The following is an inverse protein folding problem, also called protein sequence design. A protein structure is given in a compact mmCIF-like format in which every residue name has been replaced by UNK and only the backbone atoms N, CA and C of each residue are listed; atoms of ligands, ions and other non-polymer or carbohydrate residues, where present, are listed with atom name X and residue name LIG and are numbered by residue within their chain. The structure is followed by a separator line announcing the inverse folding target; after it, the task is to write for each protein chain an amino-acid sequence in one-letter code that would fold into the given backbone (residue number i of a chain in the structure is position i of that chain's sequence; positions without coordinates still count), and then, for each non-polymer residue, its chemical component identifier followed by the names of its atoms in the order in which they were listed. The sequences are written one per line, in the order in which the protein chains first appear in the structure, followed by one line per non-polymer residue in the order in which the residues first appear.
data_IF_599128159650
#
_entry.id   IF_599128159650
#
_cell.length_a   1.000
_cell.length_b   1.000
_cell.length_c   1.000
_cell.angle_alpha   90.00
_cell.angle_beta   90.00
_cell.angle_gamma   90.00
#
_symmetry.space_group_name_H-M   'P 1'
#
loop_
_entity.id
_entity.type
_entity.pdbx_description
1 polymer ?
#
# COMPACT_ATOMS: atom_id res chain seq x y z
N UNK A 1 28.04 3.75 7.40
CA UNK A 1 27.64 2.73 7.10
C UNK A 1 26.63 3.02 6.03
N UNK A 2 26.90 2.68 4.66
CA UNK A 2 25.85 2.98 3.64
C UNK A 2 24.57 1.31 3.84
N UNK A 3 23.80 1.44 3.41
CA UNK A 3 22.45 0.68 3.59
C UNK A 3 22.75 -0.58 3.47
N UNK A 4 24.09 -1.11 1.85
CA UNK A 4 24.56 -2.21 1.51
C UNK A 4 25.20 -3.01 2.09
N UNK A 5 26.21 -2.16 3.21
CA UNK A 5 26.86 -2.79 4.37
C UNK A 5 25.73 -3.49 5.55
N UNK A 6 25.18 -2.60 6.18
CA UNK A 6 23.93 -2.97 7.01
C UNK A 6 23.44 -4.13 6.48
N UNK A 7 22.57 -4.26 4.98
CA UNK A 7 22.71 -5.81 5.05
C UNK A 7 23.29 -6.45 4.86
N UNK A 8 24.37 -6.66 4.08
CA UNK A 8 25.11 -7.40 3.89
C UNK A 8 25.54 -8.23 5.54
N UNK A 9 25.86 -7.09 6.69
CA UNK A 9 25.55 -7.91 7.91
C UNK A 9 25.02 -8.52 8.32
N UNK A 10 23.51 -7.77 8.32
CA UNK A 10 22.18 -8.25 8.53
C UNK A 10 22.21 -9.62 8.01
N UNK A 11 22.31 -10.15 6.96
CA UNK A 11 22.41 -11.21 6.24
C UNK A 11 23.25 -12.05 6.90
N UNK A 12 24.46 -11.96 7.19
CA UNK A 12 25.80 -12.67 7.43
C UNK A 12 25.17 -13.47 9.01
N UNK A 13 24.73 -11.94 10.24
CA UNK A 13 24.38 -12.56 11.09
C UNK A 13 23.17 -13.43 11.07
N UNK A 14 22.17 -13.27 10.69
CA UNK A 14 20.93 -14.19 10.00
C UNK A 14 21.71 -15.38 9.92
N UNK A 15 22.68 -15.76 9.08
CA UNK A 15 22.94 -16.93 8.39
C UNK A 15 24.26 -18.04 9.03
N UNK A 16 24.66 -16.85 9.96
CA UNK A 16 26.12 -17.46 10.74
C UNK A 16 25.55 -17.66 12.31
N UNK A 17 24.74 -16.94 12.51
CA UNK A 17 24.01 -16.99 14.10
C UNK A 17 22.67 -17.13 14.65
N UNK A 18 21.80 -17.84 13.51
CA UNK A 18 20.43 -18.21 13.88
C UNK A 18 19.44 -18.30 15.29
N UNK A 19 20.14 -19.17 15.86
CA UNK A 19 20.13 -19.67 17.72
C UNK A 19 20.42 -19.12 18.15
N UNK A 20 21.43 -17.74 18.05
CA UNK A 20 21.81 -17.11 19.06
C UNK A 20 20.36 -15.89 19.05
N UNK A 21 20.47 -15.52 17.64
CA UNK A 21 19.23 -14.53 17.43
C UNK A 21 18.02 -14.85 17.75
N UNK A 22 17.49 -16.45 17.62
CA UNK A 22 16.63 -16.72 18.23
C UNK A 22 16.52 -16.23 20.24
N UNK A 23 17.07 -17.23 20.51
CA UNK A 23 17.16 -16.79 21.83
C UNK A 23 17.59 -15.66 22.60
N UNK A 24 18.14 -14.72 22.04
CA UNK A 24 17.91 -13.37 22.05
C UNK A 24 16.93 -12.57 22.51
N UNK A 25 15.76 -13.34 21.07
CA UNK A 25 14.99 -12.51 20.82
C UNK A 25 13.75 -13.12 21.93
N UNK A 26 13.78 -14.61 22.12
CA UNK A 26 12.74 -15.68 22.88
C UNK A 26 12.93 -14.98 24.56
N UNK A 27 14.21 -14.57 24.58
CA UNK A 27 14.27 -13.96 26.05
C UNK A 27 14.13 -12.55 26.26
N UNK A 28 13.19 -11.62 25.35
CA UNK A 28 13.15 -10.60 25.74
C UNK A 28 11.74 -10.01 25.11
N UNK A 29 11.17 -10.94 24.54
CA UNK A 29 9.83 -11.08 23.60
C UNK A 29 8.65 -11.90 24.12
N UNK A 30 7.82 -11.67 24.37
CA UNK A 30 6.56 -12.98 24.18
C UNK A 30 5.87 -13.07 22.70
N UNK A 31 6.16 -12.10 21.92
CA UNK A 31 6.22 -11.89 20.38
C UNK A 31 6.63 -10.71 19.53
N UNK A 32 6.33 -11.00 17.99
CA UNK A 32 6.76 -10.00 17.25
C UNK A 32 5.92 -9.55 16.18
N UNK A 33 5.18 -8.46 16.13
CA UNK A 33 4.52 -8.21 15.13
C UNK A 33 5.63 -7.56 13.87
N UNK A 34 5.34 -7.48 13.05
CA UNK A 34 5.29 -7.44 11.77
C UNK A 34 4.59 -6.84 10.26
N UNK A 35 4.33 -5.57 10.25
CA UNK A 35 3.47 -4.64 9.49
C UNK A 35 4.28 -4.18 8.35
N UNK A 36 3.06 -4.53 7.53
CA UNK A 36 3.41 -4.55 6.09
C UNK A 36 4.63 -5.33 5.39
N UNK A 37 3.99 -6.68 6.24
CA UNK A 37 4.99 -7.88 6.08
C UNK A 37 5.34 -8.13 4.59
N UNK A 38 4.29 -7.78 3.49
CA UNK A 38 4.04 -8.47 2.02
C UNK A 38 5.12 -7.17 1.03
N UNK A 39 6.03 -6.03 2.27
CA UNK A 39 6.82 -5.48 1.33
C UNK A 39 7.64 -5.71 1.70
N UNK A 40 8.35 -6.50 3.01
CA UNK A 40 9.45 -6.95 3.17
C UNK A 40 10.50 -7.59 2.00
N UNK A 41 11.25 -6.72 1.25
CA UNK A 41 12.61 -7.09 0.54
C UNK A 41 13.22 -7.93 0.72
N UNK A 42 13.02 -9.08 -0.38
CA UNK A 42 14.42 -10.19 -0.66
C UNK A 42 15.67 -9.85 -0.10
N UNK A 43 16.30 -10.58 0.72
CA UNK A 43 17.40 -10.74 1.52
C UNK A 43 17.00 -10.62 3.04
N UNK A 44 17.50 -10.06 3.37
CA UNK A 44 17.90 -10.07 4.82
C UNK A 44 16.49 -9.68 5.40
N UNK A 45 15.47 -8.97 5.41
CA UNK A 45 14.78 -8.64 6.28
C UNK A 45 13.73 -9.45 6.10
N UNK A 46 13.41 -10.29 4.74
CA UNK A 46 12.52 -11.55 4.64
C UNK A 46 13.28 -12.38 5.04
N UNK A 47 14.48 -12.76 5.18
CA UNK A 47 15.21 -13.70 5.98
C UNK A 47 14.94 -14.05 6.84
N UNK A 48 15.05 -12.72 7.81
CA UNK A 48 14.63 -12.74 9.53
C UNK A 48 13.64 -13.05 9.77
N UNK A 49 12.01 -12.53 8.65
CA UNK A 49 11.04 -12.67 8.95
C UNK A 49 10.57 -13.92 8.93
N UNK A 50 11.36 -14.90 7.89
CA UNK A 50 11.77 -16.56 7.87
C UNK A 50 12.30 -17.46 8.84
N UNK A 51 13.07 -16.63 9.26
CA UNK A 51 13.88 -16.87 10.46
C UNK A 51 13.03 -17.35 11.73
N UNK A 52 12.16 -16.19 12.10
CA UNK A 52 11.24 -16.16 13.00
C UNK A 52 10.17 -17.21 12.78
N UNK A 53 9.71 -17.04 11.87
CA UNK A 53 8.31 -18.02 11.27
C UNK A 53 8.62 -19.51 10.97
N UNK A 54 9.83 -19.70 10.76
CA UNK A 54 9.88 -20.85 10.41
C UNK A 54 10.61 -21.94 11.66
N UNK A 55 10.89 -21.26 12.47
CA UNK A 55 11.56 -21.62 14.01
C UNK A 55 10.16 -21.55 14.90
N UNK A 56 8.74 -21.33 14.57
CA UNK A 56 8.00 -21.02 15.70
C UNK A 56 8.35 -20.31 16.56
N UNK A 57 8.51 -19.38 16.49
CA UNK A 57 8.57 -17.86 17.42
C UNK A 57 7.31 -17.16 17.02
N UNK A 58 6.70 -16.49 18.17
CA UNK A 58 5.51 -16.32 18.17
C UNK A 58 5.43 -14.89 17.70
N UNK A 59 5.42 -14.66 15.98
CA UNK A 59 5.48 -13.92 14.79
C UNK A 59 4.05 -13.60 14.61
N UNK A 60 3.43 -12.31 14.47
CA UNK A 60 2.18 -11.85 13.63
C UNK A 60 2.37 -10.94 12.63
N UNK A 61 2.36 -11.42 11.43
CA UNK A 61 2.50 -10.92 10.14
C UNK A 61 0.93 -10.56 9.70
N UNK A 62 1.06 -8.83 9.85
CA UNK A 62 -0.30 -7.95 9.07
C UNK A 62 0.22 -7.75 7.94
N UNK A 63 -0.26 -7.92 7.41
CA UNK A 63 -0.35 -7.21 5.17
C UNK A 63 -1.30 -7.55 4.40
N UNK A 64 -1.04 -7.25 3.73
CA UNK A 64 -2.13 -7.65 2.28
C UNK A 64 -1.34 -7.76 0.77
N UNK A 65 -1.24 -8.78 0.06
CA UNK A 65 -0.74 -8.93 -0.67
C UNK A 65 -1.17 -7.99 -2.37
N UNK A 66 -2.11 -7.42 -2.25
CA UNK A 66 -2.95 -7.02 -2.91
C UNK A 66 -2.20 -5.08 -2.78
N UNK A 67 -1.58 -5.41 -2.27
CA UNK A 67 -0.63 -3.99 -1.71
C UNK A 67 0.85 -3.86 -2.33
N UNK A 68 1.29 -4.88 -2.03
CA UNK A 68 2.85 -4.99 -2.58
C UNK A 68 3.33 -4.07 -3.75
N UNK A 69 3.74 -2.97 -3.09
CA UNK A 69 3.96 -1.72 -3.90
C UNK A 69 5.13 -1.41 -3.58
N UNK A 70 5.91 -1.83 -2.74
CA UNK A 70 7.45 -1.37 -2.50
C UNK A 70 8.10 -2.42 -3.23
N UNK A 71 7.99 -3.45 -3.65
CA UNK A 71 9.37 -4.97 -4.19
C UNK A 71 9.29 -5.69 -3.23
N UNK A 72 8.25 -5.92 -2.28
CA UNK A 72 8.32 -6.88 -1.60
C UNK A 72 8.81 -8.28 -1.94
N UNK A 73 9.40 -9.08 -1.47
CA UNK A 73 9.56 -10.74 -2.34
C UNK A 73 8.33 -11.33 -2.40
N UNK A 74 8.04 -12.70 -2.47
CA UNK A 74 7.31 -13.67 -2.25
C UNK A 74 6.90 -14.35 -1.45
N UNK A 75 7.91 -14.42 -0.71
CA UNK A 75 7.53 -14.94 0.59
C UNK A 75 6.09 -15.23 1.10
N UNK A 76 6.02 -13.93 1.56
CA UNK A 76 4.44 -13.46 2.38
C UNK A 76 2.88 -13.90 1.36
N UNK A 77 3.38 -13.43 0.18
CA UNK A 77 2.27 -14.20 -1.36
C UNK A 77 1.92 -15.94 -0.68
N UNK A 78 3.31 -16.41 -0.59
CA UNK A 78 3.10 -18.27 -0.08
C UNK A 78 2.37 -18.29 1.11
N UNK A 79 2.23 -17.59 1.98
CA UNK A 79 1.93 -17.47 3.45
C UNK A 79 -0.12 -18.08 3.37
N UNK A 80 -0.26 -18.92 4.08
CA UNK A 80 -2.11 -19.47 3.83
C UNK A 80 -1.70 -17.80 5.43
N UNK A 81 -3.24 -17.40 5.05
CA UNK A 81 -3.31 -16.07 6.32
C UNK A 81 -4.54 -16.85 7.31
N UNK A 82 -3.67 -17.10 8.75
CA UNK A 82 -4.99 -17.33 9.76
C UNK A 82 -6.23 -16.69 9.46
N UNK A 83 -5.97 -15.41 9.06
CA UNK A 83 -7.31 -14.26 9.67
C UNK A 83 -7.65 -13.42 8.12
N UNK A 84 -8.80 -13.38 7.68
CA UNK A 84 -8.68 -12.53 6.53
C UNK A 84 -9.64 -11.42 7.02
N UNK A 85 -9.31 -10.20 6.72
CA UNK A 85 -10.23 -8.86 7.19
C UNK A 85 -10.60 -8.18 5.75
N UNK A 86 -11.78 -8.63 5.60
CA UNK A 86 -12.16 -7.65 4.06
C UNK A 86 -13.01 -6.85 4.30
N UNK A 87 -13.47 -6.33 5.78
CA UNK A 87 -14.24 -5.13 6.39
C UNK A 87 -13.04 -4.07 6.65
N UNK A 88 -12.98 -2.68 5.62
CA UNK A 88 -11.70 -1.70 5.50
C UNK A 88 -13.00 -0.63 6.28
N UNK A 89 -12.32 0.02 7.67
CA UNK A 89 -12.60 1.05 8.06
C UNK A 89 -11.70 2.64 7.38
N UNK A 90 -11.16 2.51 6.43
CA UNK A 90 -10.34 3.59 5.63
C UNK A 90 -10.74 3.42 4.55
N UNK A 91 -11.90 2.79 3.73
CA UNK A 91 -12.67 2.97 2.40
C UNK A 91 -13.80 2.90 2.92
N UNK A 92 -14.38 3.95 1.89
CA UNK A 92 -16.16 4.27 1.86
C UNK A 92 -17.03 2.89 1.03
N UNK A 93 -17.91 2.43 1.16
CA UNK A 93 -18.70 1.55 0.60
C UNK A 93 -18.81 1.74 -0.96
N UNK A 94 -18.72 3.16 -1.54
CA UNK A 94 -19.09 3.52 -2.98
C UNK A 94 -17.99 2.80 -3.55
N UNK A 95 -17.02 3.56 -2.83
CA UNK A 95 -15.08 3.38 -3.57
C UNK A 95 -14.70 1.71 -3.18
N UNK A 96 -15.02 1.26 -2.46
CA UNK A 96 -14.90 -0.28 -1.87
C UNK A 96 -15.86 -1.27 -3.08
N UNK A 97 -16.84 -0.64 -3.03
CA UNK A 97 -17.81 -1.66 -4.38
C UNK A 97 -17.01 -0.68 -6.03
N UNK A 98 -16.81 0.09 -6.05
CA UNK A 98 -15.84 0.10 -7.25
C UNK A 98 -14.46 -0.71 -7.35
N UNK A 99 -13.40 -0.49 -6.39
CA UNK A 99 -12.71 -1.63 -6.24
C UNK A 99 -12.87 -3.15 -6.56
N UNK A 100 -13.75 -3.52 -5.81
CA UNK A 100 -14.27 -4.72 -6.11
C UNK A 100 -14.88 -4.99 -7.41
N UNK A 101 -15.68 -4.01 -8.96
CA UNK A 101 -15.79 -4.46 -9.45
C UNK A 101 -14.80 -4.20 -11.04
N UNK A 102 -14.16 -2.93 -10.65
CA UNK A 102 -12.86 -2.68 -11.52
C UNK A 102 -11.57 -3.04 -11.41
N UNK A 103 -11.19 -3.29 -10.06
CA UNK A 103 -9.87 -3.83 -9.44
C UNK A 103 -9.68 -5.29 -9.17
N UNK A 104 -10.77 -5.90 -9.03
CA UNK A 104 -11.14 -7.00 -8.48
C UNK A 104 -10.38 -7.37 -7.39
N UNK A 105 -10.67 -6.45 -6.42
CA UNK A 105 -10.26 -6.95 -5.07
C UNK A 105 -11.35 -6.75 -4.11
N UNK A 106 -11.38 -8.12 -3.62
CA UNK A 106 -12.93 -8.17 -2.11
C UNK A 106 -12.33 -7.58 -1.07
N UNK A 107 -13.16 -6.15 -1.20
CA UNK A 107 -12.78 -5.18 -0.16
C UNK A 107 -13.99 -5.07 -0.13
N UNK A 108 -15.12 -3.98 1.80
CA UNK A 108 -15.59 -3.81 2.05
C UNK A 108 -15.47 -2.88 2.61
N UNK A 109 -16.43 -1.36 2.82
CA UNK A 109 -16.22 -0.53 3.34
C UNK A 109 -17.63 -0.43 4.78
N UNK A 110 -17.26 0.71 5.58
CA UNK A 110 -17.26 0.36 7.05
C UNK A 110 -19.00 1.49 6.51
N UNK A 111 -19.95 0.97 6.68
CA UNK A 111 -21.25 1.47 6.61
C UNK A 111 -21.85 1.43 4.87
N UNK A 112 -23.57 0.91 5.56
CA UNK A 112 -23.91 0.59 4.27
C UNK A 112 -24.42 1.90 3.32
N UNK A 113 -24.30 3.07 3.77
CA UNK A 113 -24.89 4.46 3.54
C UNK A 113 -23.17 5.26 3.69
N UNK A 114 -21.87 4.43 3.33
CA UNK A 114 -20.93 5.86 3.48
C UNK A 114 -20.93 6.14 1.99
N UNK A 115 -21.50 7.11 0.86
CA UNK A 115 -21.31 7.21 -0.07
C UNK A 115 -20.50 7.90 -0.74
N UNK A 116 -19.06 7.64 -0.62
CA UNK A 116 -17.61 7.84 -1.32
C UNK A 116 -17.54 7.45 -2.90
N UNK A 117 -17.72 8.34 -3.67
CA UNK A 117 -17.57 8.02 -5.12
C UNK A 117 -16.06 7.97 -5.78
N UNK A 118 -15.94 7.00 -6.70
CA UNK A 118 -14.81 7.45 -7.71
C UNK A 118 -15.48 8.03 -8.82
N UNK A 119 -14.71 9.49 -8.88
CA UNK A 119 -14.79 10.00 -10.53
C UNK A 119 -13.78 10.03 -11.11
N UNK A 120 -14.09 9.59 -12.99
CA UNK A 120 -13.01 10.04 -13.44
C UNK A 120 -12.81 11.45 -13.83
N UNK A 121 -11.40 11.67 -13.93
CA UNK A 121 -11.60 13.20 -14.51
C UNK A 121 -10.09 13.41 -15.28
N UNK A 122 -10.33 14.69 -16.28
CA UNK A 122 -9.09 14.67 -17.34
C UNK A 122 -8.01 15.24 -16.75
N UNK A 123 -6.85 15.35 -17.20
CA UNK A 123 -5.97 16.47 -16.81
C UNK A 123 -6.29 17.31 -16.88
N UNK A 124 -7.38 18.20 -17.87
CA UNK A 124 -7.23 19.60 -17.93
C UNK A 124 -8.26 19.96 -16.69
N UNK A 125 -8.81 18.74 -16.53
CA UNK A 125 -9.88 19.17 -14.62
C UNK A 125 -9.25 19.24 -13.62
N UNK A 126 -8.11 18.55 -13.33
CA UNK A 126 -7.38 18.30 -11.87
C UNK A 126 -6.95 20.01 -11.37
N UNK A 127 -6.66 20.89 -12.30
CA UNK A 127 -6.78 22.37 -11.07
C UNK A 127 -7.63 22.74 -11.14
N UNK A 128 -9.30 22.51 -11.22
CA UNK A 128 -10.25 22.72 -11.16
C UNK A 128 -10.63 21.90 -9.21
N UNK A 129 -9.92 20.62 -9.13
CA UNK A 129 -10.03 20.06 -8.01
C UNK A 129 -9.17 20.41 -6.75
N UNK A 130 -8.40 21.09 -7.08
CA UNK A 130 -7.44 21.75 -5.80
C UNK A 130 -7.96 23.15 -5.11
N UNK A 131 -8.68 22.41 -3.85
CA UNK A 131 -9.45 23.23 -2.86
C UNK A 131 -8.60 23.35 -1.27
N UNK A 132 -7.12 23.36 -1.90
CA UNK A 132 -6.82 23.38 -0.94
C UNK A 132 -6.32 22.40 0.45
N UNK A 133 -7.82 21.71 0.37
CA UNK A 133 -8.24 20.54 1.57
C UNK A 133 -7.69 18.73 0.53
N UNK A 134 -8.26 18.96 -0.40
CA UNK A 134 -8.08 17.47 -1.38
C UNK A 134 -6.16 17.28 -0.83
N UNK A 135 -5.99 16.12 -0.93
CA UNK A 135 -4.82 15.30 -0.99
C UNK A 135 -4.55 15.22 -2.35
N UNK A 136 -3.06 15.42 -2.94
CA UNK A 136 -3.15 14.68 -4.28
C UNK A 136 -1.89 13.52 -4.27
N UNK A 137 -2.31 12.62 -4.98
CA UNK A 137 -1.56 11.06 -5.32
C UNK A 137 -0.76 10.92 -5.93
N UNK A 138 0.38 10.56 -6.49
CA UNK A 138 1.00 9.97 -7.36
C UNK A 138 2.08 8.78 -7.63
N UNK A 139 2.44 8.24 -9.09
CA UNK A 139 3.74 7.62 -8.68
C UNK A 139 5.14 7.72 -9.08
N UNK A 140 4.85 8.97 -10.03
CA UNK A 140 5.97 9.72 -10.31
C UNK A 140 5.86 10.90 -11.21
N UNK A 141 6.47 11.56 -10.71
CA UNK A 141 6.47 13.41 -11.24
C UNK A 141 7.34 12.77 -12.69
N UNK A 142 5.99 13.18 -13.47
CA UNK A 142 6.62 13.28 -14.98
C UNK A 142 6.64 14.94 -15.73
N UNK A 143 6.42 15.43 -16.84
CA UNK A 143 6.40 15.95 -17.63
C UNK A 143 5.19 16.97 -17.44
N UNK A 144 3.99 15.88 -17.85
CA UNK A 144 2.88 15.35 -17.51
C UNK A 144 2.10 16.07 -16.22
N UNK A 145 2.70 15.84 -15.28
CA UNK A 145 1.74 15.81 -14.31
C UNK A 145 2.75 16.99 -13.14
N UNK A 146 4.36 17.53 -13.99
CA UNK A 146 4.68 18.59 -12.69
C UNK A 146 3.86 19.94 -12.61
N UNK A 147 2.85 20.62 -13.17
CA UNK A 147 2.40 21.70 -12.81
C UNK A 147 1.61 21.86 -11.71
N UNK A 148 0.96 20.10 -11.71
CA UNK A 148 -0.54 19.90 -10.97
C UNK A 148 0.10 19.85 -9.37
N UNK A 149 1.44 18.48 -9.42
CA UNK A 149 2.22 18.21 -8.30
C UNK A 149 3.60 19.51 -7.47
N UNK A 150 3.54 20.60 -8.62
CA UNK A 150 4.49 21.44 -8.03
C UNK A 150 3.02 22.54 -7.02
N UNK A 151 2.34 22.48 -7.58
CA UNK A 151 1.08 24.03 -7.58
C UNK A 151 0.35 23.73 -6.36
N UNK A 152 -0.32 22.27 -6.48
CA UNK A 152 -0.60 21.76 -5.24
C UNK A 152 -1.29 22.47 -4.37
N UNK A 153 -2.38 23.11 -3.74
CA UNK A 153 -1.96 23.49 -2.51
C UNK A 153 -2.28 22.46 -1.25
N UNK A 154 -2.99 22.08 -1.59
CA UNK A 154 -3.31 20.65 -0.38
C UNK A 154 -2.05 19.89 -0.28
N UNK A 155 -1.97 18.66 0.54
CA UNK A 155 -0.73 17.64 0.50
C UNK A 155 -0.66 17.21 -0.69
N UNK A 156 0.19 16.35 -0.63
CA UNK A 156 1.22 15.73 -1.80
C UNK A 156 2.11 15.10 -1.34
N UNK A 157 1.78 13.65 -1.81
CA UNK A 157 1.99 12.24 -1.36
C UNK A 157 2.35 11.86 -2.93
N UNK A 158 3.49 10.60 -2.61
CA UNK A 158 3.46 9.58 -3.97
C UNK A 158 3.10 8.30 -3.38
N UNK A 159 2.33 7.37 -4.08
CA UNK A 159 1.05 6.79 -3.41
C UNK A 159 1.84 5.57 -2.50
N UNK A 160 3.50 5.46 -2.97
CA UNK A 160 4.56 5.14 -1.72
C UNK A 160 4.19 5.26 -0.62
N UNK A 161 4.71 6.89 -0.56
CA UNK A 161 4.40 7.71 0.72
C UNK A 161 3.26 7.48 1.76
N UNK A 162 2.16 7.37 0.81
CA UNK A 162 0.64 7.79 1.39
C UNK A 162 0.99 5.93 1.96
N UNK A 163 1.53 4.70 1.80
CA UNK A 163 0.89 3.75 2.10
C UNK A 163 0.91 3.49 3.62
N UNK A 164 0.58 2.94 4.41
CA UNK A 164 0.14 3.35 5.76
C UNK A 164 -0.90 4.17 6.57
N UNK A 165 -0.70 5.08 5.48
CA UNK A 165 -1.55 6.74 6.32
C UNK A 165 -3.15 6.16 5.88
N UNK A 166 -3.87 7.25 7.07
CA UNK A 166 -5.53 7.13 6.79
C UNK A 166 -5.48 8.95 6.42
N UNK A 167 -6.06 8.93 5.40
CA UNK A 167 -6.27 10.22 4.90
C UNK A 167 -7.87 10.94 5.00
N UNK A 168 -7.94 11.54 6.04
CA UNK A 168 -9.38 12.14 6.23
C UNK A 168 -10.15 13.27 5.03
N UNK A 169 -9.29 13.33 4.15
CA UNK A 169 -10.18 14.16 3.25
C UNK A 169 -10.18 13.29 1.48
N UNK A 170 -10.92 14.32 0.35
CA UNK A 170 -10.91 13.45 -0.60
C UNK A 170 -10.00 13.41 -1.01
N UNK A 171 -9.15 12.54 -2.05
CA UNK A 171 -7.81 12.16 -2.58
C UNK A 171 -8.16 12.35 -4.33
N UNK A 172 -7.06 12.87 -4.64
CA UNK A 172 -6.97 12.96 -6.64
C UNK A 172 -5.55 12.28 -6.55
N UNK A 173 -6.13 11.04 -7.51
CA UNK A 173 -5.07 10.15 -8.03
C UNK A 173 -4.47 10.39 -9.21
N UNK A 174 -3.08 11.07 -9.64
CA UNK A 174 -2.37 11.70 -10.54
C UNK A 174 -1.69 10.21 -11.84
N UNK A 175 -2.34 9.91 -12.87
CA UNK A 175 -1.35 8.80 -12.78
C UNK A 175 -2.66 8.54 -14.45
N UNK A 176 -1.72 7.94 -15.73
CA UNK A 176 -2.50 7.51 -17.12
C UNK A 176 -2.91 6.35 -16.93
N UNK A 177 -1.90 5.35 -16.13
CA UNK A 177 -1.82 4.17 -16.12
C UNK A 177 -1.95 3.32 -14.61
N UNK A 178 -1.83 2.52 -13.56
CA UNK A 178 -1.88 2.17 -13.01
C UNK A 178 -1.73 0.81 -12.91
N UNK A 179 -0.98 -0.07 -12.23
CA UNK A 179 -0.84 -1.47 -11.85
C UNK A 179 -1.44 -2.00 -10.17
N UNK A 180 -2.51 -3.03 -10.37
CA UNK A 180 -3.64 -3.16 -9.42
C UNK A 180 -3.15 -2.69 -8.06
N UNK A 181 -2.00 -3.27 -7.93
CA UNK A 181 -1.85 -3.31 -6.26
C UNK A 181 -1.49 -1.38 -6.17
N UNK A 182 -1.16 -1.01 -7.05
CA UNK A 182 -0.76 0.78 -6.88
C UNK A 182 -2.12 1.37 -6.80
N UNK A 183 -3.14 1.25 -7.72
CA UNK A 183 -4.25 1.66 -7.52
C UNK A 183 -4.86 1.43 -6.49
N UNK A 184 -5.19 0.47 -6.55
CA UNK A 184 -5.88 -0.31 -4.46
C UNK A 184 -5.43 0.45 -3.56
N UNK A 185 -4.00 0.45 -3.33
CA UNK A 185 -3.33 1.25 -2.25
C UNK A 185 -3.88 2.65 -2.07
N UNK A 186 -3.88 2.98 -3.03
CA UNK A 186 -3.97 4.80 -3.18
C UNK A 186 -5.57 4.75 -3.21
N UNK A 187 -6.71 4.31 -3.73
CA UNK A 187 -8.16 4.23 -3.24
C UNK A 187 -8.16 3.93 -2.05
N UNK A 188 -7.57 2.50 -1.16
CA UNK A 188 -8.21 2.82 -0.04
C UNK A 188 -7.32 3.69 0.94
N UNK A 189 -6.73 5.04 0.74
CA UNK A 189 -6.13 5.52 1.84
C UNK A 189 -7.20 6.55 2.00
N UNK A 190 -8.26 6.78 1.84
CA UNK A 190 -9.77 7.60 1.98
C UNK A 190 -11.02 7.18 2.38
N UNK A 191 -11.30 7.50 3.50
CA UNK A 191 -12.77 6.89 3.68
C UNK A 191 -13.96 8.09 2.58
N UNK A 192 -13.45 9.36 1.81
CA UNK A 192 -14.03 9.98 1.32
C UNK A 192 -14.17 9.79 -0.37
N UNK A 193 -14.26 10.57 -1.15
CA UNK A 193 -14.34 10.90 -2.74
C UNK A 193 -12.89 10.73 -3.09
N UNK A 194 -13.20 9.83 -4.45
CA UNK A 194 -11.80 9.70 -4.93
C UNK A 194 -11.85 9.94 -6.46
N UNK A 195 -11.27 10.94 -6.83
CA UNK A 195 -11.12 11.61 -8.14
C UNK A 195 -9.67 11.19 -9.05
N UNK A 196 -9.33 11.00 -10.25
CA UNK A 196 -8.51 10.15 -10.93
C UNK A 196 -8.49 10.11 -11.98
N UNK A 197 -7.48 10.24 -12.77
CA UNK A 197 -6.90 10.46 -13.79
C UNK A 197 -6.76 9.10 -14.89
N UNK A 198 -6.47 8.35 -14.06
CA UNK A 198 -6.70 6.37 -14.44
C UNK A 198 -7.29 6.38 -15.38
N UNK A 199 -6.75 5.98 -16.35
CA UNK A 199 -7.62 5.40 -17.61
C UNK A 199 -7.05 3.68 -17.99
N UNK A 200 -5.92 3.50 -17.78
CA UNK A 200 -5.75 2.09 -17.77
C UNK A 200 -5.60 1.27 -16.62
N UNK A 201 -5.81 -0.18 -16.47
CA UNK A 201 -5.08 -0.89 -15.20
C UNK A 201 -5.22 -1.78 -15.85
N UNK A 202 -3.60 -2.03 -15.04
CA UNK A 202 -2.07 -3.07 -15.81
C UNK A 202 -2.14 -3.29 -17.36
N UNK A 203 -2.65 -1.87 -18.39
CA UNK A 203 -2.22 -1.44 -19.52
C UNK A 203 -3.81 -2.10 -20.01
N UNK A 204 -4.72 -2.43 -19.29
CA UNK A 204 -6.38 -2.16 -20.14
C UNK A 204 -7.05 -1.44 -19.79
N UNK A 205 -7.53 -0.80 -20.55
CA UNK A 205 -8.45 0.69 -20.54
C UNK A 205 -9.73 0.04 -19.33
N UNK A 206 -9.88 0.99 -18.62
CA UNK A 206 -11.06 1.24 -17.53
C UNK A 206 -12.27 1.54 -17.88
N UNK A 207 -13.42 1.22 -18.07
CA UNK A 207 -14.80 1.95 -17.96
C UNK A 207 -15.17 2.61 -16.67
N UNK A 208 -15.38 3.69 -16.28
CA UNK A 208 -16.11 4.23 -15.71
C UNK A 208 -17.78 4.67 -16.14
N UNK A 209 -18.86 3.51 -15.15
CA UNK A 209 -19.92 3.76 -15.28
C UNK A 209 -20.55 4.27 -14.52
#
# INVERSE_FOLDING_TARGET
MTYDQAGALSGFLINKYPEQILWILRSRFDYIIIDEAQDLQSGFREDFAKLLYDNDFPVRLLGDSNQNINGGGDWFNQLNSDEEKTRSCRCSEGVCKWIRQVVGVEIYGKGKDSAGIVCQVTADTVKDLDNSTRTLLYVKRTSRYAEYIDNWSGKVYTIKKAKGLTIKQDIVILANGLKTNNLYTAMTRTTNNVYTTVTKLNGRTIRYN
#
